data_IF_141805217176
#
_entry.id   IF_141805217176
#
_cell.length_a   1.000
_cell.length_b   1.000
_cell.length_c   1.000
_cell.angle_alpha   90.00
_cell.angle_beta   90.00
_cell.angle_gamma   90.00
#
_symmetry.space_group_name_H-M   'P 1'
#
loop_
_entity.id
_entity.type
_entity.pdbx_description
1 polymer ?
#
# COMPACT_ATOMS: atom_id res chain seq x y z
N UNK A 1 28.93 -24.38 56.64
CA UNK A 1 27.16 -24.47 56.14
C UNK A 1 27.48 -23.46 55.23
N UNK A 2 27.48 -22.87 53.73
CA UNK A 2 27.68 -22.57 52.64
C UNK A 2 25.80 -22.08 52.22
N UNK A 3 25.80 -20.72 52.38
CA UNK A 3 24.63 -20.62 52.05
C UNK A 3 24.72 -20.21 50.29
N UNK A 4 23.97 -21.20 49.43
CA UNK A 4 24.38 -20.85 47.80
C UNK A 4 22.66 -19.91 47.76
N UNK A 5 23.10 -18.24 46.93
CA UNK A 5 21.63 -17.19 46.73
C UNK A 5 22.08 -17.81 45.05
N UNK A 6 20.52 -18.81 44.76
CA UNK A 6 20.23 -18.86 43.53
C UNK A 6 20.00 -17.49 42.61
N UNK A 7 20.41 -16.58 41.89
CA UNK A 7 19.67 -15.74 41.52
C UNK A 7 19.34 -15.73 40.48
N UNK A 8 17.53 -15.81 40.41
CA UNK A 8 17.09 -16.39 39.38
C UNK A 8 16.76 -14.94 38.11
N UNK A 9 17.69 -15.59 37.54
CA UNK A 9 17.35 -14.15 36.08
C UNK A 9 16.56 -14.77 35.10
N UNK A 10 15.30 -13.60 35.48
CA UNK A 10 13.88 -13.70 35.06
C UNK A 10 14.02 -13.36 33.41
N UNK A 11 14.95 -13.73 32.10
CA UNK A 11 15.03 -13.23 30.98
C UNK A 11 13.60 -13.33 30.80
N UNK A 12 12.89 -11.86 30.68
CA UNK A 12 11.90 -11.22 30.20
C UNK A 12 12.38 -11.32 28.99
N UNK A 13 11.28 -12.81 27.76
CA UNK A 13 11.53 -12.37 26.38
C UNK A 13 10.61 -10.94 25.77
N UNK A 14 11.23 -9.48 25.85
CA UNK A 14 10.39 -8.57 24.89
C UNK A 14 10.39 -9.43 23.43
N UNK A 15 8.87 -9.84 23.22
CA UNK A 15 8.56 -10.20 21.83
C UNK A 15 8.09 -8.30 21.74
N UNK A 16 9.26 -8.16 20.70
CA UNK A 16 8.89 -6.30 20.10
C UNK A 16 7.73 -6.89 19.20
N UNK A 17 6.65 -6.27 19.81
CA UNK A 17 5.10 -6.08 18.45
C UNK A 17 5.85 -5.13 17.98
N UNK A 18 6.16 -5.70 16.35
CA UNK A 18 6.08 -4.15 15.77
C UNK A 18 4.67 -3.61 15.45
N UNK A 19 4.54 -2.47 16.15
CA UNK A 19 3.54 -1.67 16.34
C UNK A 19 2.65 -1.50 14.86
N UNK A 20 1.73 -1.71 14.54
CA UNK A 20 1.29 -1.74 13.44
C UNK A 20 0.51 -0.13 13.00
N UNK A 21 0.82 0.30 12.06
CA UNK A 21 0.65 1.62 11.15
C UNK A 21 -0.53 1.71 11.08
N UNK A 22 -1.60 1.24 11.23
CA UNK A 22 -3.19 1.48 10.72
C UNK A 22 -3.60 0.25 11.97
N UNK A 23 -5.07 0.56 11.56
CA UNK A 23 -6.09 -0.45 12.28
C UNK A 23 -7.48 -0.21 11.48
N UNK A 24 -8.59 -1.29 11.75
CA UNK A 24 -9.66 -1.12 11.78
C UNK A 24 -10.72 0.13 11.59
N UNK A 25 -11.13 0.32 10.59
CA UNK A 25 -11.73 1.90 10.24
C UNK A 25 -10.91 3.02 9.91
N UNK A 26 -9.75 2.40 9.37
CA UNK A 26 -8.81 3.85 8.38
C UNK A 26 -9.72 3.72 7.05
N UNK A 27 -9.96 5.17 6.86
CA UNK A 27 -10.37 5.24 5.46
C UNK A 27 -9.69 6.65 5.04
N UNK A 28 -8.79 6.27 4.11
CA UNK A 28 -8.30 7.24 2.95
C UNK A 28 -9.12 7.55 2.03
N UNK A 29 -9.03 9.13 1.54
CA UNK A 29 -9.83 9.69 0.41
C UNK A 29 -9.04 10.67 -1.15
N UNK A 30 -8.65 10.42 -2.08
CA UNK A 30 -8.09 10.64 -2.93
C UNK A 30 -8.49 11.40 -3.70
N UNK A 31 -7.97 12.75 -4.14
CA UNK A 31 -8.51 13.34 -5.28
C UNK A 31 -7.17 13.67 -6.11
N UNK A 32 -7.87 13.08 -7.31
CA UNK A 32 -6.54 12.57 -8.48
C UNK A 32 -6.85 13.89 -9.63
N UNK A 33 -5.34 14.84 -9.69
CA UNK A 33 -5.86 15.66 -10.66
C UNK A 33 -4.60 15.31 -12.01
N UNK A 34 -4.93 15.90 -13.38
CA UNK A 34 -3.75 15.96 -14.30
C UNK A 34 -3.65 17.66 -14.52
N UNK A 35 -2.78 18.23 -14.42
CA UNK A 35 -2.64 19.58 -14.37
C UNK A 35 -3.61 20.28 -13.03
N UNK A 36 -4.76 20.83 -13.65
CA UNK A 36 -5.21 21.79 -12.75
C UNK A 36 -6.74 21.31 -13.05
N UNK A 37 -6.96 20.35 -13.16
CA UNK A 37 -7.98 19.40 -13.47
C UNK A 37 -8.30 18.05 -13.15
N UNK A 38 -9.26 18.06 -11.85
CA UNK A 38 -9.78 16.79 -10.82
C UNK A 38 -10.71 15.86 -12.05
N UNK A 39 -9.78 14.79 -12.27
CA UNK A 39 -9.59 14.08 -13.16
C UNK A 39 -10.41 12.58 -12.30
N UNK A 40 -10.29 12.49 -10.97
CA UNK A 40 -10.52 11.04 -10.71
C UNK A 40 -10.40 11.26 -9.06
N UNK A 41 -10.67 10.41 -8.39
CA UNK A 41 -11.08 10.12 -6.77
C UNK A 41 -10.76 8.28 -6.32
N UNK A 42 -9.66 8.47 -5.96
CA UNK A 42 -9.53 7.07 -5.11
C UNK A 42 -9.71 6.98 -3.60
N UNK A 43 -10.09 5.40 -3.19
CA UNK A 43 -9.97 5.15 -1.50
C UNK A 43 -9.74 4.46 -1.26
N UNK A 44 -9.06 4.18 0.23
CA UNK A 44 -8.66 2.91 0.75
C UNK A 44 -9.42 2.53 2.03
N UNK A 45 -9.93 1.70 2.28
CA UNK A 45 -11.00 1.78 3.63
C UNK A 45 -9.98 0.00 4.05
N UNK A 46 -9.67 0.24 5.57
CA UNK A 46 -9.70 -0.94 6.39
C UNK A 46 -10.94 -1.51 7.06
N UNK A 47 -11.63 -2.98 6.54
CA UNK A 47 -12.18 -3.66 7.69
C UNK A 47 -11.98 -4.52 8.35
N UNK A 48 -12.09 -5.21 9.69
CA UNK A 48 -11.90 -6.72 9.90
C UNK A 48 -13.12 -7.30 8.91
N UNK A 49 -12.57 -8.77 9.34
CA UNK A 49 -13.38 -9.80 8.32
C UNK A 49 -13.27 -10.96 8.61
N UNK A 50 -13.44 -12.21 8.16
CA UNK A 50 -13.32 -13.64 8.61
C UNK A 50 -13.04 -13.98 6.95
N UNK A 51 -11.82 -14.81 6.64
CA UNK A 51 -11.53 -15.43 5.40
C UNK A 51 -11.38 -17.17 5.85
N UNK A 52 -12.13 -18.05 5.55
CA UNK A 52 -11.89 -19.77 6.09
C UNK A 52 -11.52 -19.85 7.56
N UNK A 53 -12.75 -18.94 8.48
CA UNK A 53 -12.48 -19.28 9.80
C UNK A 53 -11.37 -17.76 10.63
N UNK A 54 -10.72 -17.68 9.62
CA UNK A 54 -9.04 -16.62 9.90
C UNK A 54 -9.48 -15.10 10.13
N UNK A 55 -9.51 -14.29 11.41
CA UNK A 55 -9.33 -13.21 11.56
C UNK A 55 -8.49 -12.27 10.51
N UNK A 56 -9.12 -11.44 9.57
CA UNK A 56 -8.35 -10.84 8.48
C UNK A 56 -8.66 -9.45 8.45
N UNK A 57 -7.59 -8.49 7.86
CA UNK A 57 -8.00 -6.93 7.53
C UNK A 57 -8.36 -7.23 5.94
N UNK A 58 -9.55 -7.09 5.58
CA UNK A 58 -10.02 -6.66 4.34
C UNK A 58 -9.57 -4.95 4.10
N UNK A 59 -9.35 -4.83 3.13
CA UNK A 59 -8.38 -3.45 2.58
C UNK A 59 -9.00 -3.37 1.51
N UNK A 60 -10.10 -2.03 0.99
CA UNK A 60 -10.41 -2.31 0.13
C UNK A 60 -9.95 -0.91 -1.04
N UNK A 61 -9.98 -1.01 -2.25
CA UNK A 61 -9.54 0.04 -3.11
C UNK A 61 -10.78 0.53 -3.68
N UNK A 62 -10.59 1.63 -3.88
CA UNK A 62 -11.60 1.77 -5.05
C UNK A 62 -10.94 2.70 -5.55
N UNK A 63 -11.47 3.42 -7.31
CA UNK A 63 -10.81 4.12 -8.33
C UNK A 63 -12.26 4.62 -8.80
N UNK A 64 -12.62 6.11 -9.51
CA UNK A 64 -13.88 6.66 -10.34
C UNK A 64 -13.13 7.82 -10.82
N UNK A 65 -13.37 7.52 -11.96
CA UNK A 65 -13.11 8.82 -12.86
C UNK A 65 -14.06 9.90 -12.56
N UNK A 66 -14.13 11.18 -12.84
CA UNK A 66 -15.08 12.58 -12.50
C UNK A 66 -15.21 13.77 -13.51
N UNK A 67 -16.01 14.30 -13.16
CA UNK A 67 -16.02 15.46 -14.17
C UNK A 67 -16.13 15.26 -15.60
N UNK A 68 -15.17 15.75 -16.45
CA UNK A 68 -15.20 15.91 -17.88
C UNK A 68 -14.66 14.07 -18.39
N UNK A 69 -13.45 13.91 -17.67
CA UNK A 69 -12.83 12.75 -17.89
C UNK A 69 -14.07 11.52 -17.69
N UNK A 70 -14.68 11.34 -16.61
CA UNK A 70 -15.99 10.73 -16.76
C UNK A 70 -17.24 10.42 -17.84
N UNK A 71 -16.90 11.59 -18.21
CA UNK A 71 -18.05 11.50 -19.98
C UNK A 71 -17.48 11.07 -21.03
N UNK A 72 -15.85 10.85 -21.10
CA UNK A 72 -15.33 10.32 -22.48
C UNK A 72 -14.62 9.12 -21.95
N UNK A 73 -13.87 9.13 -20.78
CA UNK A 73 -13.62 7.46 -20.39
C UNK A 73 -14.19 7.15 -18.83
N UNK A 74 -14.87 6.29 -18.89
CA UNK A 74 -15.60 6.31 -17.35
C UNK A 74 -14.48 4.89 -17.41
N UNK A 75 -13.94 5.62 -15.77
CA UNK A 75 -13.50 5.01 -14.81
C UNK A 75 -14.26 4.04 -13.59
N UNK A 76 -14.03 2.56 -13.51
CA UNK A 76 -14.73 2.41 -11.91
C UNK A 76 -14.19 0.80 -11.51
N UNK A 77 -13.51 1.01 -10.76
CA UNK A 77 -12.24 0.11 -9.85
C UNK A 77 -12.46 -0.09 -8.91
N UNK A 78 -12.10 -2.00 -8.83
CA UNK A 78 -12.65 -1.99 -7.31
C UNK A 78 -11.07 -2.90 -7.27
N UNK A 79 -10.44 -2.69 -6.21
CA UNK A 79 -9.33 -3.78 -5.41
C UNK A 79 -9.96 -3.64 -3.90
N UNK A 80 -9.40 -5.34 -3.59
CA UNK A 80 -9.96 -5.97 -2.46
C UNK A 80 -8.77 -7.06 -2.28
N UNK A 81 -7.66 -6.47 -0.94
CA UNK A 81 -6.78 -7.54 -0.28
C UNK A 81 -7.75 -8.23 1.09
N UNK A 82 -7.74 -9.47 1.33
CA UNK A 82 -7.33 -9.87 2.79
C UNK A 82 -6.32 -10.36 2.83
N UNK A 83 -5.38 -9.53 3.97
CA UNK A 83 -4.30 -10.48 4.60
C UNK A 83 -4.49 -10.35 5.89
N UNK A 84 -3.48 -11.04 6.61
CA UNK A 84 -3.51 -11.57 7.98
C UNK A 84 -3.23 -10.42 8.88
N UNK A 85 -3.37 -10.18 10.26
CA UNK A 85 -3.70 -9.40 11.44
C UNK A 85 -2.05 -9.01 11.52
N UNK A 86 -1.65 -10.63 11.91
CA UNK A 86 -0.34 -10.40 12.77
C UNK A 86 1.07 -10.08 11.37
N UNK A 87 1.16 -10.67 9.93
CA UNK A 87 1.98 -10.61 9.48
C UNK A 87 1.81 -9.49 7.90
N UNK A 88 0.39 -9.38 7.71
CA UNK A 88 -0.34 -8.30 6.57
C UNK A 88 0.55 -9.48 5.30
N UNK A 89 0.62 -10.77 5.59
CA UNK A 89 0.59 -11.60 4.75
C UNK A 89 -0.73 -11.47 3.42
N UNK A 90 -0.65 -11.40 2.31
CA UNK A 90 -2.23 -11.67 1.38
C UNK A 90 -2.66 -13.10 1.46
N UNK A 91 -4.09 -13.11 1.74
CA UNK A 91 -4.84 -14.57 1.60
C UNK A 91 -5.59 -14.43 0.31
N UNK A 92 -6.00 -13.60 -0.06
CA UNK A 92 -6.92 -13.21 -1.06
C UNK A 92 -6.31 -11.90 -2.13
N UNK A 93 -6.54 -12.04 -3.07
CA UNK A 93 -6.55 -10.30 -3.90
C UNK A 93 -7.50 -10.20 -4.75
N UNK A 94 -8.51 -9.19 -5.20
CA UNK A 94 -9.38 -8.93 -6.14
C UNK A 94 -9.27 -8.12 -7.26
N UNK A 95 -9.74 -7.86 -8.03
CA UNK A 95 -9.39 -7.20 -8.99
C UNK A 95 -10.88 -6.98 -9.96
N UNK A 96 -11.51 -6.03 -9.75
CA UNK A 96 -12.62 -5.52 -10.75
C UNK A 96 -12.34 -4.42 -10.72
N UNK A 97 -12.19 -4.28 -12.34
CA UNK A 97 -11.50 -3.64 -13.21
C UNK A 97 -12.70 -2.91 -14.64
N UNK A 98 -13.09 -1.45 -14.59
CA UNK A 98 -14.05 -0.93 -15.39
C UNK A 98 -13.34 0.34 -16.46
N UNK A 99 -12.51 0.31 -17.29
CA UNK A 99 -11.83 1.58 -17.70
C UNK A 99 -12.12 1.71 -19.29
N UNK A 100 -13.02 2.16 -19.78
CA UNK A 100 -13.19 2.96 -21.05
C UNK A 100 -14.09 1.63 -21.57
N UNK A 101 -14.63 0.73 -20.89
CA UNK A 101 -15.22 -0.83 -21.50
C UNK A 101 -14.54 -1.71 -21.31
N UNK A 102 -13.10 -1.75 -21.36
CA UNK A 102 -12.44 -2.72 -20.59
C UNK A 102 -12.15 -3.27 -19.14
N UNK A 103 -12.90 -4.56 -19.74
CA UNK A 103 -13.22 -5.36 -17.93
C UNK A 103 -12.15 -6.15 -17.59
N UNK A 104 -11.70 -6.27 -16.51
CA UNK A 104 -10.90 -7.16 -16.22
C UNK A 104 -11.54 -7.71 -14.68
N UNK A 105 -11.73 -9.21 -14.28
CA UNK A 105 -11.92 -9.86 -12.99
C UNK A 105 -11.19 -10.56 -13.16
N UNK A 106 -10.24 -10.70 -11.84
CA UNK A 106 -9.23 -11.80 -11.22
C UNK A 106 -9.55 -11.55 -9.81
N UNK A 107 -8.90 -13.40 -9.54
CA UNK A 107 -8.70 -13.20 -8.20
C UNK A 107 -7.77 -14.59 -8.10
N UNK A 108 -7.34 -14.02 -7.32
CA UNK A 108 -5.50 -14.56 -6.35
C UNK A 108 -5.85 -14.74 -4.80
N UNK A 109 -5.39 -15.95 -5.33
CA UNK A 109 -5.10 -16.92 -4.08
C UNK A 109 -3.77 -17.25 -3.52
N UNK A 110 -3.36 -16.48 -2.47
CA UNK A 110 -1.87 -16.68 -1.42
C UNK A 110 -1.60 -17.94 -1.14
N UNK A 111 -0.54 -18.95 -1.66
CA UNK A 111 -0.45 -19.92 -0.48
C UNK A 111 0.73 -19.58 0.21
N UNK A 112 1.43 -19.42 1.33
CA UNK A 112 2.30 -18.72 1.49
C UNK A 112 3.48 -20.17 2.21
N UNK A 113 2.43 -21.26 2.42
CA UNK A 113 3.10 -22.01 3.04
C UNK A 113 4.11 -23.26 1.88
N UNK A 114 3.41 -22.93 0.74
CA UNK A 114 4.01 -24.19 -0.35
C UNK A 114 4.48 -22.66 -1.70
N UNK A 115 4.41 -21.22 -0.96
CA UNK A 115 5.02 -20.37 -1.50
C UNK A 115 4.25 -20.60 -3.45
N UNK A 116 2.95 -20.40 -3.24
CA UNK A 116 2.40 -20.74 -4.93
C UNK A 116 1.16 -19.42 -4.59
N UNK A 117 0.38 -18.77 -5.88
CA UNK A 117 -0.43 -18.23 -6.11
C UNK A 117 -1.38 -19.24 -6.67
N UNK A 118 -2.81 -19.39 -6.50
CA UNK A 118 -3.51 -19.70 -7.68
C UNK A 118 -4.08 -18.18 -8.58
N UNK A 119 -4.64 -18.14 -9.74
CA UNK A 119 -5.19 -17.04 -10.20
C UNK A 119 -6.24 -17.67 -11.15
N UNK A 120 -7.66 -17.09 -10.61
CA UNK A 120 -8.64 -17.03 -11.11
C UNK A 120 -9.34 -16.36 -11.92
N UNK A 121 -9.43 -16.36 -13.58
CA UNK A 121 -9.84 -15.31 -14.76
C UNK A 121 -11.20 -15.36 -15.29
N UNK A 122 -12.20 -14.75 -14.31
CA UNK A 122 -13.29 -14.62 -14.58
C UNK A 122 -13.52 -14.16 -16.47
N UNK A 123 -13.18 -13.06 -16.92
CA UNK A 123 -13.51 -12.94 -18.44
C UNK A 123 -12.98 -13.92 -19.41
N UNK A 124 -12.00 -14.75 -19.22
CA UNK A 124 -11.37 -15.82 -19.98
C UNK A 124 -11.64 -17.19 -19.48
N UNK A 125 -12.23 -17.24 -18.52
CA UNK A 125 -12.51 -18.91 -17.87
C UNK A 125 -11.42 -19.14 -17.16
N UNK A 126 -10.26 -18.80 -17.31
CA UNK A 126 -8.59 -19.49 -16.91
C UNK A 126 -8.51 -19.80 -15.46
N UNK A 127 -8.19 -20.74 -14.88
CA UNK A 127 -7.38 -21.21 -13.53
C UNK A 127 -5.95 -21.40 -13.97
N UNK A 128 -5.10 -20.81 -13.46
CA UNK A 128 -3.57 -21.04 -13.45
C UNK A 128 -2.96 -20.72 -12.17
N UNK A 129 -1.82 -21.54 -11.89
CA UNK A 129 -1.04 -21.60 -10.39
C UNK A 129 0.17 -20.87 -10.87
N UNK A 130 1.10 -20.38 -10.17
CA UNK A 130 2.39 -19.72 -10.69
C UNK A 130 3.08 -20.22 -8.54
N UNK A 131 4.35 -20.05 -8.85
CA UNK A 131 5.69 -20.25 -8.00
C UNK A 131 5.62 -18.79 -7.82
N UNK A 132 5.61 -18.41 -6.66
CA UNK A 132 6.06 -17.24 -5.61
C UNK A 132 7.01 -16.66 -4.44
N UNK A 133 7.74 -16.13 -4.73
CA UNK A 133 8.65 -15.85 -3.37
C UNK A 133 8.06 -15.72 -2.29
N UNK A 134 8.75 -16.02 -1.12
CA UNK A 134 8.42 -16.17 -0.12
C UNK A 134 7.41 -15.00 0.58
N UNK A 135 6.75 -14.23 1.36
CA UNK A 135 6.23 -13.22 2.02
C UNK A 135 5.73 -12.02 0.99
N UNK A 136 5.54 -12.98 -0.66
CA UNK A 136 4.97 -12.46 -1.77
C UNK A 136 4.01 -11.69 -1.58
N UNK A 137 3.92 -10.15 -1.47
CA UNK A 137 2.69 -9.31 -1.61
C UNK A 137 1.87 -8.76 -2.54
N UNK A 138 0.33 -8.92 -3.16
CA UNK A 138 -0.46 -8.17 -3.96
C UNK A 138 -0.46 -6.43 -3.61
N UNK A 139 -0.84 -5.79 -5.15
CA UNK A 139 -0.77 -4.34 -5.03
C UNK A 139 -1.17 -3.46 -3.80
N UNK A 140 -1.89 -3.88 -3.10
CA UNK A 140 -2.58 -3.30 -2.37
C UNK A 140 -1.92 -3.52 -0.63
N UNK A 141 -1.64 -4.46 -0.39
CA UNK A 141 -1.01 -5.65 0.77
C UNK A 141 0.37 -5.12 1.02
N UNK A 142 1.22 -4.69 -0.30
CA UNK A 142 2.45 -4.46 -0.59
C UNK A 142 3.02 -2.93 -0.02
N UNK A 143 1.71 -1.86 -0.07
CA UNK A 143 1.89 -0.81 0.49
C UNK A 143 1.52 -0.42 1.92
N UNK A 144 0.85 -1.57 2.33
CA UNK A 144 0.24 -1.69 3.96
C UNK A 144 1.38 -2.22 4.56
N UNK A 145 2.36 -3.87 4.17
CA UNK A 145 3.61 -4.09 4.41
C UNK A 145 4.74 -2.90 4.45
N UNK A 146 5.20 -1.54 3.36
CA UNK A 146 5.78 -1.13 3.70
C UNK A 146 5.82 -0.28 4.98
N UNK A 147 4.55 0.97 4.91
CA UNK A 147 4.08 1.71 6.27
C UNK A 147 4.74 0.66 7.79
N UNK A 148 4.14 -0.71 7.61
CA UNK A 148 4.71 -1.36 8.83
C UNK A 148 6.66 -1.59 9.28
N UNK A 149 6.92 -1.79 7.75
CA UNK A 149 8.50 -1.91 7.89
C UNK A 149 9.53 -0.38 7.70
N UNK A 150 9.27 0.30 7.35
CA UNK A 150 9.67 1.73 7.36
C UNK A 150 9.84 2.04 9.23
N UNK A 151 10.72 2.16 9.73
CA UNK A 151 10.85 2.76 10.70
C UNK A 151 11.68 4.35 10.95
N UNK A 152 10.61 5.39 11.17
CA UNK A 152 10.73 6.84 10.89
C UNK A 152 12.33 7.60 11.79
N UNK A 153 12.53 6.41 12.65
CA UNK A 153 13.62 6.93 13.81
C UNK A 153 15.02 6.87 13.47
N UNK A 154 15.32 5.47 11.86
CA UNK A 154 16.55 5.43 11.83
C UNK A 154 16.80 5.60 10.56
N UNK A 155 15.94 6.65 9.56
CA UNK A 155 15.76 6.54 8.09
C UNK A 155 17.39 7.25 7.85
N UNK A 156 17.80 6.32 7.15
CA UNK A 156 18.74 7.32 6.15
C UNK A 156 18.81 7.31 4.69
N UNK A 157 19.00 9.12 4.06
CA UNK A 157 18.92 9.41 2.79
C UNK A 157 19.26 8.12 1.61
N UNK A 158 19.33 7.93 1.35
CA UNK A 158 19.31 6.50 -0.23
C UNK A 158 19.25 4.94 0.22
N UNK A 159 18.11 4.72 1.23
CA UNK A 159 17.98 3.71 2.12
C UNK A 159 16.94 3.17 1.15
N UNK A 160 16.97 1.66 0.37
CA UNK A 160 16.57 0.88 -0.07
C UNK A 160 15.10 0.30 0.47
N UNK A 161 14.14 0.08 0.64
CA UNK A 161 13.27 -0.99 0.75
C UNK A 161 12.84 -1.87 -0.42
N UNK A 162 12.74 -3.44 0.24
CA UNK A 162 12.65 -4.31 -1.23
C UNK A 162 11.02 -5.10 -0.45
N UNK A 163 10.50 -5.60 -1.09
CA UNK A 163 9.46 -6.37 -1.23
C UNK A 163 9.49 -7.11 -2.82
N UNK A 164 8.91 -9.02 -1.99
CA UNK A 164 8.23 -9.66 -3.46
C UNK A 164 7.38 -9.30 -3.61
N UNK A 165 6.47 -9.18 -4.81
CA UNK A 165 5.32 -8.77 -5.50
C UNK A 165 4.94 -9.52 -6.72
N UNK A 166 3.72 -9.90 -6.77
CA UNK A 166 3.07 -10.51 -7.78
C UNK A 166 1.88 -9.86 -7.81
N UNK A 167 1.84 -9.85 -9.38
CA UNK A 167 0.79 -8.89 -10.18
C UNK A 167 1.37 -9.11 -11.27
N UNK A 168 -0.36 -9.25 -12.90
CA UNK A 168 -0.42 -9.82 -14.04
C UNK A 168 0.30 -10.69 -14.03
N UNK A 169 0.23 -11.78 -13.06
CA UNK A 169 0.62 -13.08 -13.82
C UNK A 169 1.99 -13.25 -13.32
N UNK A 170 2.88 -12.50 -12.98
CA UNK A 170 4.20 -12.52 -12.70
C UNK A 170 4.75 -12.02 -11.50
N UNK A 171 6.16 -12.76 -10.97
CA UNK A 171 6.63 -11.85 -10.14
C UNK A 171 7.77 -10.94 -10.12
N UNK A 172 7.73 -9.83 -9.13
CA UNK A 172 8.66 -8.41 -9.47
C UNK A 172 8.86 -8.80 -7.69
N UNK A 173 10.15 -8.10 -8.24
CA UNK A 173 11.03 -7.48 -7.31
C UNK A 173 10.53 -6.23 -6.91
N UNK A 174 10.20 -5.79 -6.13
CA UNK A 174 9.94 -4.20 -6.05
C UNK A 174 10.55 -3.38 -4.80
N UNK A 175 11.39 -2.57 -5.39
CA UNK A 175 12.15 -1.35 -4.17
C UNK A 175 11.63 -0.15 -4.37
N UNK A 176 11.50 0.58 -3.56
CA UNK A 176 11.87 1.75 -3.22
C UNK A 176 12.58 2.54 -2.36
N UNK A 177 13.19 3.93 -2.86
CA UNK A 177 14.43 4.63 -2.03
C UNK A 177 13.62 5.92 -1.41
N UNK A 178 14.16 6.14 -0.07
CA UNK A 178 14.25 6.89 0.58
C UNK A 178 14.61 8.09 0.26
N UNK A 179 14.41 9.55 -0.45
CA UNK A 179 14.96 10.54 -0.41
C UNK A 179 15.39 11.78 0.18
N UNK A 180 14.34 11.69 1.24
CA UNK A 180 14.04 12.78 2.41
C UNK A 180 13.62 13.20 3.02
N UNK A 181 13.27 14.27 3.50
CA UNK A 181 12.47 14.85 4.41
C UNK A 181 12.04 15.96 3.70
N UNK A 182 11.05 16.25 3.44
CA UNK A 182 9.88 17.31 2.77
C UNK A 182 8.71 17.77 3.64
N UNK A 183 8.72 18.97 3.79
CA UNK A 183 7.16 20.03 4.59
C UNK A 183 6.52 20.10 3.44
N UNK A 184 4.90 19.54 3.74
CA UNK A 184 4.77 19.70 1.75
C UNK A 184 2.93 20.82 2.53
N UNK A 185 2.64 21.61 1.60
CA UNK A 185 1.50 22.71 1.87
C UNK A 185 0.59 21.81 1.67
N UNK A 186 -0.40 21.42 2.84
CA UNK A 186 -1.38 20.47 2.06
C UNK A 186 -3.14 21.95 2.19
N UNK A 187 -4.23 20.83 2.63
CA UNK A 187 -5.22 21.45 2.75
C UNK A 187 -5.52 21.38 4.23
N UNK A 188 -4.60 20.49 4.62
CA UNK A 188 -4.76 20.10 6.61
C UNK A 188 -3.59 20.85 6.71
N UNK A 189 -2.80 21.89 6.12
CA UNK A 189 -1.86 22.72 6.90
C UNK A 189 -0.58 22.23 6.47
N UNK A 190 0.69 22.83 7.14
CA UNK A 190 1.78 21.75 6.77
C UNK A 190 1.99 20.78 7.31
N UNK A 191 2.67 19.39 6.66
CA UNK A 191 3.14 18.27 6.73
C UNK A 191 4.29 17.71 6.93
N UNK A 192 4.97 17.32 7.62
CA UNK A 192 5.93 17.15 7.45
C UNK A 192 6.12 15.35 6.92
N UNK A 193 6.97 15.10 5.72
CA UNK A 193 6.89 13.91 4.89
C UNK A 193 8.26 13.31 4.74
N UNK A 194 7.82 12.14 4.52
CA UNK A 194 9.51 10.96 3.91
C UNK A 194 9.07 10.96 2.41
N UNK A 195 9.75 11.54 1.76
CA UNK A 195 9.64 11.00 0.13
C UNK A 195 10.53 10.30 -0.08
N UNK A 196 9.85 9.06 -0.83
CA UNK A 196 10.39 8.20 -1.59
C UNK A 196 9.90 8.16 -3.15
N UNK A 197 10.91 7.19 -3.73
CA UNK A 197 10.86 7.10 -5.31
C UNK A 197 10.68 5.58 -5.24
N UNK A 198 9.62 4.88 -5.67
CA UNK A 198 9.81 3.54 -6.14
C UNK A 198 10.22 3.12 -7.45
N UNK A 199 10.93 1.67 -7.77
CA UNK A 199 11.28 1.51 -8.93
C UNK A 199 10.26 0.42 -9.43
N UNK A 200 9.50 0.96 -10.24
CA UNK A 200 8.60 -0.11 -11.17
C UNK A 200 9.62 -0.59 -12.07
N UNK A 201 9.22 -1.88 -13.11
CA UNK A 201 9.82 -2.19 -14.38
C UNK A 201 9.06 -1.19 -14.94
N UNK A 202 9.96 -0.31 -16.14
CA UNK A 202 9.48 0.53 -17.04
C UNK A 202 8.55 0.22 -17.69
N UNK A 203 8.95 -1.57 -18.43
CA UNK A 203 7.86 -1.62 -19.53
C UNK A 203 6.02 -1.93 -19.79
N UNK A 204 5.81 -1.38 -18.10
CA UNK A 204 4.27 -1.49 -18.48
C UNK A 204 3.57 -0.48 -17.88
N UNK A 205 3.76 0.32 -17.03
CA UNK A 205 2.98 1.53 -16.59
C UNK A 205 3.52 3.04 -17.38
N UNK A 206 4.93 3.04 -17.03
CA UNK A 206 6.05 4.41 -16.82
C UNK A 206 7.13 3.76 -18.32
N UNK A 207 7.30 4.76 -19.43
CA UNK A 207 8.32 4.65 -19.55
C UNK A 207 10.03 5.05 -19.00
N UNK A 208 9.79 5.72 -18.13
CA UNK A 208 11.02 5.75 -17.39
C UNK A 208 10.87 5.42 -16.11
N UNK A 209 12.17 4.89 -15.17
CA UNK A 209 12.11 3.86 -14.04
C UNK A 209 11.85 4.84 -12.93
N UNK A 210 12.04 6.11 -13.16
CA UNK A 210 12.00 7.48 -11.96
C UNK A 210 10.63 8.40 -12.43
N UNK A 211 9.65 8.07 -12.92
CA UNK A 211 8.59 9.07 -12.83
C UNK A 211 7.98 9.11 -11.75
N UNK A 212 7.58 8.42 -11.06
CA UNK A 212 6.98 8.00 -10.16
C UNK A 212 7.76 8.46 -8.28
N UNK A 213 7.11 9.35 -7.95
CA UNK A 213 7.20 10.01 -6.32
C UNK A 213 5.94 9.74 -5.61
N UNK A 214 6.51 9.79 -4.19
CA UNK A 214 4.91 9.42 -3.39
C UNK A 214 5.58 9.86 -1.99
N UNK A 215 4.91 10.93 -1.03
CA UNK A 215 5.20 11.36 -0.19
C UNK A 215 4.02 10.37 1.05
N UNK A 216 4.63 10.81 2.08
CA UNK A 216 3.97 10.28 3.49
C UNK A 216 4.31 10.64 4.66
N UNK A 217 3.25 10.94 5.41
CA UNK A 217 3.79 11.33 6.63
C UNK A 217 4.25 10.79 7.66
N UNK A 218 5.73 12.04 7.98
CA UNK A 218 6.56 11.27 8.62
C UNK A 218 6.17 11.37 10.77
N UNK A 219 5.23 10.34 10.74
CA UNK A 219 4.68 9.86 11.80
C UNK A 219 4.84 8.29 11.71
N UNK A 220 3.87 8.01 12.62
CA UNK A 220 3.31 6.69 12.87
C UNK A 220 2.37 5.60 12.19
N UNK A 221 1.84 6.83 11.63
CA UNK A 221 0.68 6.74 10.56
C UNK A 221 1.24 6.32 9.30
N UNK A 222 1.98 6.79 9.13
CA UNK A 222 3.05 6.70 7.51
C UNK A 222 1.60 6.83 6.46
N UNK A 223 0.73 7.56 6.27
CA UNK A 223 -0.26 7.78 5.35
C UNK A 223 0.38 8.65 4.09
N UNK A 224 -0.23 8.14 3.05
CA UNK A 224 0.32 8.75 1.68
C UNK A 224 -0.31 10.22 1.68
N UNK A 225 0.14 11.69 1.54
CA UNK A 225 -0.66 12.59 1.47
C UNK A 225 -0.58 13.39 0.11
N UNK A 226 0.68 12.81 -0.78
CA UNK A 226 0.69 12.94 -2.50
C UNK A 226 1.42 11.43 -3.29
N UNK A 227 0.82 11.82 -4.22
CA UNK A 227 1.52 10.51 -4.95
C UNK A 227 1.36 11.26 -6.56
N UNK A 228 2.87 11.26 -7.00
CA UNK A 228 3.17 12.12 -8.44
C UNK A 228 3.72 11.47 -9.51
N UNK A 229 3.03 11.21 -10.31
CA UNK A 229 3.29 10.57 -11.94
C UNK A 229 3.83 11.49 -12.65
N UNK A 230 4.81 11.77 -13.26
CA UNK A 230 5.23 12.59 -14.21
C UNK A 230 5.27 11.57 -15.55
N UNK A 231 4.78 12.18 -16.33
CA UNK A 231 3.87 11.79 -17.87
C UNK A 231 4.95 13.06 -18.57
N UNK A 232 4.84 12.53 -19.90
CA UNK A 232 5.61 12.40 -21.40
C UNK A 232 4.98 14.15 -21.44
N UNK A 233 3.83 14.48 -21.29
CA UNK A 233 2.97 15.71 -20.88
C UNK A 233 2.68 15.96 -19.89
N UNK A 234 2.88 16.87 -18.63
CA UNK A 234 2.23 17.15 -17.53
C UNK A 234 2.42 15.91 -16.55
N UNK A 235 1.93 16.54 -15.36
CA UNK A 235 1.66 14.79 -14.09
C UNK A 235 0.46 14.68 -14.00
N UNK A 236 0.33 13.61 -13.47
CA UNK A 236 -0.70 12.66 -12.82
C UNK A 236 -0.34 12.94 -11.19
N UNK A 237 -1.34 13.80 -10.44
CA UNK A 237 -1.20 14.24 -9.00
C UNK A 237 -2.19 13.24 -8.34
N UNK A 238 -2.11 12.55 -7.16
CA UNK A 238 -2.71 11.71 -6.17
C UNK A 238 -2.54 13.28 -4.79
N UNK A 239 -3.28 13.42 -4.64
CA UNK A 239 -2.92 14.28 -2.83
C UNK A 239 -4.31 13.62 -1.96
N UNK A 240 -3.56 13.54 -0.89
CA UNK A 240 -4.82 13.20 0.37
C UNK A 240 -6.06 14.25 0.24
N UNK A 241 -7.21 14.24 0.21
CA UNK A 241 -8.17 14.72 0.28
C UNK A 241 -9.12 14.79 1.84
N UNK A 242 -9.32 13.68 2.44
CA UNK A 242 -9.88 13.00 3.79
C UNK A 242 -9.38 11.82 3.95
N UNK A 243 -9.52 11.71 5.46
CA UNK A 243 -9.16 10.81 6.19
C UNK A 243 -9.95 10.31 7.61
N UNK A 244 -10.06 8.79 8.23
CA UNK A 244 -10.77 8.75 9.33
C UNK A 244 -10.29 7.60 10.30
N UNK A 245 -10.25 7.18 11.14
CA UNK A 245 -9.86 6.27 11.68
C UNK A 245 -8.42 5.99 11.92
N UNK A 246 -8.03 7.02 12.03
CA UNK A 246 -6.56 6.57 12.00
C UNK A 246 -6.31 5.70 13.50
N UNK A 247 -4.48 5.19 13.40
CA UNK A 247 -4.05 4.79 14.73
C UNK A 247 -4.05 5.70 15.55
N UNK A 248 -3.28 6.49 14.96
CA UNK A 248 -2.52 7.75 15.58
C UNK A 248 -2.80 9.19 15.79
N UNK A 249 -2.55 10.02 16.30
CA UNK A 249 -3.21 11.76 16.06
C UNK A 249 -2.33 11.58 14.69
N UNK A 250 -2.87 12.38 13.75
CA UNK A 250 -2.45 13.04 12.46
C UNK A 250 -1.91 14.45 13.17
N UNK A 251 -0.35 14.62 12.32
CA UNK A 251 0.44 15.28 12.87
C UNK A 251 0.49 16.88 12.20
N UNK A 252 0.15 18.11 12.08
CA UNK A 252 0.96 19.24 11.31
C UNK A 252 1.78 20.05 11.64
N UNK A 253 2.68 20.69 11.18
CA UNK A 253 3.86 21.58 11.71
C UNK A 253 3.55 22.71 11.99
N UNK A 254 3.62 22.88 13.38
CA UNK A 254 2.58 24.21 13.47
C UNK A 254 4.11 25.49 13.51
N UNK A 255 3.61 26.48 12.76
CA UNK A 255 4.31 27.90 12.40
C UNK A 255 5.44 27.90 13.59
#
# INVERSE_FOLDING_TARGET
>A
MKLILSLLFCFSTFTGFTQSAFEEGELLNFRIKYGWFNTSKASLEIKKAKLDNEDVFHIIGNGKSVGLLDLFFKVRDRYETYVTTQEGEPLKFKRDINEGGHKKHKELFFNHKNNRVKVVDFKHSTTNSFDIKPKTQDMISAFYKLRNTINTDDLKIGQEFYLNMFFDDENYDFKTKFLGYETLETKFGYVACLKFRPYVMADRVFEESESLTFWITADQNKIPIKIEAELAVGSLVAELDEFKGLKYPFRTVRD
#
